data_IF_417480172130
#
_entry.id   IF_417480172130
#
_cell.length_a   1.000
_cell.length_b   1.000
_cell.length_c   1.000
_cell.angle_alpha   90.00
_cell.angle_beta   90.00
_cell.angle_gamma   90.00
#
_symmetry.space_group_name_H-M   'P 1'
#
loop_
_entity.id
_entity.type
_entity.pdbx_description
1 polymer ?
#
# COMPACT_ATOMS: atom_id res chain seq x y z
N UNK A 1 22.36 15.85 -72.16
CA UNK A 1 22.98 16.15 -70.87
C UNK A 1 21.88 16.37 -70.21
N UNK A 2 21.32 15.24 -69.13
CA UNK A 2 20.54 15.87 -68.20
C UNK A 2 19.80 14.13 -67.93
N UNK A 3 20.89 13.29 -67.18
CA UNK A 3 20.49 12.23 -66.54
C UNK A 3 20.44 12.08 -64.84
N UNK A 4 19.55 12.38 -64.11
CA UNK A 4 19.55 11.82 -62.63
C UNK A 4 18.37 11.40 -61.74
N UNK A 5 19.32 10.15 -61.81
CA UNK A 5 18.07 9.10 -61.17
C UNK A 5 17.53 8.90 -59.94
N UNK A 6 16.39 8.19 -59.38
CA UNK A 6 15.86 8.68 -58.18
C UNK A 6 16.64 7.98 -57.43
N UNK A 7 16.77 8.20 -56.07
CA UNK A 7 16.74 7.37 -54.65
C UNK A 7 16.08 7.78 -53.57
N UNK A 8 15.02 7.22 -53.79
CA UNK A 8 14.05 7.62 -51.96
C UNK A 8 14.59 6.61 -51.18
N UNK A 9 15.24 7.27 -50.14
CA UNK A 9 15.22 6.69 -48.81
C UNK A 9 14.30 7.28 -47.48
N UNK A 10 13.91 6.56 -47.58
CA UNK A 10 12.43 6.92 -46.69
C UNK A 10 13.36 6.35 -45.00
N UNK A 11 13.89 7.77 -44.39
CA UNK A 11 14.26 7.45 -42.80
C UNK A 11 12.81 7.39 -41.67
N UNK A 12 12.29 6.38 -41.49
CA UNK A 12 10.99 6.12 -40.32
C UNK A 12 11.54 6.60 -38.69
N UNK A 13 11.77 7.43 -38.47
CA UNK A 13 11.76 7.92 -37.37
C UNK A 13 10.98 7.90 -36.43
N UNK A 14 10.31 6.40 -35.85
CA UNK A 14 9.07 5.72 -34.87
C UNK A 14 10.10 6.50 -33.66
N UNK A 15 9.85 7.85 -33.37
CA UNK A 15 9.81 8.10 -31.75
C UNK A 15 8.40 7.88 -31.59
N UNK A 16 8.73 6.60 -30.17
CA UNK A 16 7.78 6.22 -29.48
C UNK A 16 8.09 6.98 -28.44
N UNK A 17 6.75 8.22 -28.59
CA UNK A 17 6.13 9.19 -27.60
C UNK A 17 6.08 8.12 -26.40
N UNK A 18 6.93 7.67 -25.42
CA UNK A 18 6.15 6.89 -24.31
C UNK A 18 4.94 7.68 -24.17
N UNK A 19 3.48 6.66 -23.87
CA UNK A 19 2.45 7.24 -23.44
C UNK A 19 2.74 7.65 -21.94
N UNK A 20 2.78 8.91 -21.69
CA UNK A 20 2.78 9.46 -20.62
C UNK A 20 1.83 8.59 -19.46
N UNK A 21 2.16 7.98 -18.56
CA UNK A 21 1.17 7.11 -17.53
C UNK A 21 0.69 8.55 -17.02
N UNK A 22 -0.79 8.64 -17.34
CA UNK A 22 -1.54 9.43 -16.48
C UNK A 22 -1.70 8.45 -15.17
N UNK A 23 -1.19 9.57 -14.43
CA UNK A 23 -0.96 9.02 -12.80
C UNK A 23 -2.67 8.69 -12.16
N UNK A 24 -2.90 7.24 -12.66
CA UNK A 24 -4.07 7.23 -11.96
C UNK A 24 -4.32 7.56 -10.41
N UNK A 25 -5.37 8.26 -10.33
CA UNK A 25 -5.08 8.63 -8.75
C UNK A 25 -6.23 7.46 -8.20
N UNK A 26 -5.44 6.83 -7.72
CA UNK A 26 -6.18 5.84 -6.75
C UNK A 26 -5.87 6.44 -5.60
N UNK A 27 -6.62 6.40 -4.02
CA UNK A 27 -6.03 7.57 -2.73
C UNK A 27 -4.75 6.54 -2.31
N UNK A 28 -3.76 7.44 -2.36
CA UNK A 28 -2.40 6.79 -2.87
C UNK A 28 -1.69 6.10 -1.67
N UNK A 29 -1.96 6.55 -0.23
CA UNK A 29 -1.66 5.61 0.67
C UNK A 29 -2.03 4.15 1.13
N UNK A 30 -3.16 4.17 0.69
CA UNK A 30 -3.64 3.02 1.30
C UNK A 30 -3.37 1.65 -0.13
N UNK A 31 -2.63 2.42 -1.48
CA UNK A 31 -2.29 1.44 -2.07
C UNK A 31 -0.46 1.39 -1.79
N UNK A 32 0.20 2.19 -1.20
CA UNK A 32 1.27 2.11 -0.76
C UNK A 32 1.55 0.68 0.48
N UNK A 33 0.66 0.46 1.21
CA UNK A 33 0.52 -0.20 2.09
C UNK A 33 -0.08 -1.18 1.85
N UNK A 34 -0.79 -1.58 0.48
CA UNK A 34 -0.83 -2.53 -0.44
C UNK A 34 0.63 -3.36 -0.74
N UNK A 35 1.20 -2.11 -1.27
CA UNK A 35 2.67 -3.02 -2.18
C UNK A 35 3.66 -3.01 -1.49
N UNK A 36 3.87 -2.84 0.10
CA UNK A 36 4.48 -3.05 1.40
C UNK A 36 3.72 -4.34 1.56
N UNK A 37 2.92 -4.70 1.49
CA UNK A 37 2.06 -6.39 2.11
C UNK A 37 2.90 -7.36 0.88
N UNK A 38 2.80 -6.68 -0.41
CA UNK A 38 2.97 -7.67 -1.33
C UNK A 38 4.25 -8.07 -1.37
N UNK A 39 5.63 -6.59 -0.85
CA UNK A 39 6.49 -7.12 -0.58
C UNK A 39 7.13 -8.01 -0.02
N UNK A 40 6.50 -8.34 1.54
CA UNK A 40 6.62 -9.26 2.76
C UNK A 40 5.97 -10.49 2.20
N UNK A 41 4.72 -10.61 1.67
CA UNK A 41 3.59 -11.65 1.22
C UNK A 41 3.18 -11.61 -0.04
N UNK A 42 4.50 -12.50 -1.37
CA UNK A 42 4.26 -12.38 -2.58
C UNK A 42 3.35 -13.08 -3.19
N UNK A 43 2.68 -13.88 -2.52
CA UNK A 43 1.85 -15.06 -3.01
C UNK A 43 0.14 -14.30 -2.48
N UNK A 44 0.29 -13.43 -1.44
CA UNK A 44 -1.14 -12.80 -1.21
C UNK A 44 -1.47 -11.73 -2.37
N UNK A 45 -3.01 -11.76 -2.35
CA UNK A 45 -3.74 -11.25 -3.38
C UNK A 45 -3.69 -9.65 -2.53
N UNK A 46 -3.18 -9.84 -1.19
CA UNK A 46 -3.39 -8.22 -0.41
C UNK A 46 -4.96 -7.39 -0.04
N UNK A 47 -5.50 -7.35 -1.05
CA UNK A 47 -6.46 -6.41 -0.69
C UNK A 47 -7.68 -7.51 -0.99
N UNK A 48 -7.39 -8.89 -1.08
CA UNK A 48 -8.45 -9.79 -1.58
C UNK A 48 -8.70 -10.52 0.07
N UNK A 49 -7.12 -10.42 0.11
CA UNK A 49 -7.07 -11.57 1.58
C UNK A 49 -7.35 -11.04 2.68
N UNK A 50 -6.98 -9.75 3.01
CA UNK A 50 -6.88 -8.94 4.27
C UNK A 50 -8.00 -7.54 4.62
N UNK A 51 -8.92 -7.69 3.86
CA UNK A 51 -9.95 -6.59 3.57
C UNK A 51 -10.80 -7.87 4.15
N UNK A 52 -11.90 -7.11 5.00
CA UNK A 52 -13.08 -8.30 5.46
C UNK A 52 -12.24 -9.60 5.79
N UNK A 53 -11.51 -9.53 6.99
CA UNK A 53 -11.02 -10.64 7.73
C UNK A 53 -10.95 -10.37 9.46
N UNK A 54 -11.51 -11.46 10.03
CA UNK A 54 -11.98 -10.95 10.85
C UNK A 54 -12.79 -10.13 11.75
N UNK A 55 -12.55 -9.44 13.17
CA UNK A 55 -13.14 -8.36 13.26
C UNK A 55 -12.38 -6.90 13.09
N UNK A 56 -11.15 -6.59 12.88
CA UNK A 56 -10.76 -5.57 12.72
C UNK A 56 -10.57 -5.18 11.18
N UNK A 57 -9.91 -6.30 10.53
CA UNK A 57 -9.04 -6.24 9.43
C UNK A 57 -10.15 -5.50 8.66
N UNK A 58 -10.43 -4.52 8.24
CA UNK A 58 -11.20 -3.59 7.24
C UNK A 58 -12.01 -2.43 7.37
N UNK A 59 -13.22 -1.73 7.36
CA UNK A 59 -13.67 -0.61 7.70
C UNK A 59 -14.23 -0.66 9.10
N UNK A 60 -14.12 -0.01 10.14
CA UNK A 60 -14.59 -0.45 11.89
C UNK A 60 -13.43 -1.03 12.89
N UNK A 61 -14.34 -2.02 12.99
CA UNK A 61 -13.29 -2.67 14.37
C UNK A 61 -13.78 -2.51 15.65
N UNK A 62 -14.23 -4.02 16.07
CA UNK A 62 -14.78 -4.06 17.55
C UNK A 62 -14.71 -5.63 18.22
N UNK A 63 -14.95 -5.26 19.51
CA UNK A 63 -14.64 -6.50 20.34
C UNK A 63 -13.48 -6.89 20.35
N UNK A 64 -12.97 -8.71 20.50
CA UNK A 64 -12.17 -9.32 20.93
C UNK A 64 -11.52 -9.86 18.94
N UNK A 65 -10.12 -9.36 18.91
CA UNK A 65 -9.55 -9.94 17.60
C UNK A 65 -9.68 -11.71 17.79
N UNK A 66 -10.48 -12.50 16.52
CA UNK A 66 -10.53 -13.47 16.53
C UNK A 66 -8.56 -14.67 16.26
N UNK A 67 -8.01 -14.07 15.92
CA UNK A 67 -6.59 -14.51 15.51
C UNK A 67 -5.49 -13.45 15.81
N UNK A 68 -4.42 -14.06 15.34
CA UNK A 68 -2.63 -13.02 15.42
C UNK A 68 -3.06 -12.18 13.95
N UNK A 69 -3.66 -12.34 13.05
CA UNK A 69 -3.94 -11.59 12.02
C UNK A 69 -4.69 -10.62 12.37
N UNK A 70 -5.72 -11.09 12.94
CA UNK A 70 -7.10 -10.57 13.31
C UNK A 70 -6.42 -8.98 14.51
N UNK A 71 -5.34 -9.35 15.26
CA UNK A 71 -5.00 -8.76 15.99
C UNK A 71 -3.72 -7.67 15.85
N UNK A 72 -3.44 -8.22 14.09
CA UNK A 72 -2.36 -6.90 13.41
C UNK A 72 -3.50 -6.14 13.35
N UNK A 73 -4.41 -6.18 12.49
CA UNK A 73 -5.25 -5.03 11.80
C UNK A 73 -6.24 -4.22 13.51
N UNK A 74 -6.43 -4.61 14.60
CA UNK A 74 -6.49 -4.17 15.71
C UNK A 74 -5.11 -2.85 16.16
N UNK A 75 -4.19 -3.17 16.04
CA UNK A 75 -3.41 -2.62 16.11
C UNK A 75 -3.24 -1.81 15.14
N UNK A 76 -2.94 -1.87 14.00
CA UNK A 76 -3.13 -0.94 13.07
C UNK A 76 -4.26 0.22 12.97
N UNK A 77 -5.57 -0.35 13.51
CA UNK A 77 -6.50 1.14 13.37
C UNK A 77 -5.91 2.11 14.59
N UNK A 78 -5.27 1.18 15.97
CA UNK A 78 -5.25 1.91 16.63
C UNK A 78 -4.21 3.10 16.10
N UNK A 79 -2.75 2.37 15.49
CA UNK A 79 -1.66 3.45 15.54
C UNK A 79 -2.55 4.91 14.10
N UNK A 80 -2.90 4.33 13.11
CA UNK A 80 -3.91 5.39 12.73
C UNK A 80 -4.99 6.00 13.15
N UNK A 81 -5.24 6.18 14.28
CA UNK A 81 -6.20 6.49 15.56
C UNK A 81 -5.27 7.73 16.06
N UNK A 82 -4.08 7.10 16.92
CA UNK A 82 -2.74 7.85 16.83
C UNK A 82 -2.59 9.17 15.77
N UNK A 83 -2.08 8.64 14.78
CA UNK A 83 -1.72 9.61 13.68
C UNK A 83 -3.02 10.64 13.14
N UNK A 84 -4.01 10.39 13.36
CA UNK A 84 -5.28 11.41 13.30
C UNK A 84 -4.64 12.51 14.00
N UNK A 85 -4.89 12.16 15.59
CA UNK A 85 -4.53 12.86 16.63
C UNK A 85 -3.11 13.60 16.80
N UNK A 86 -2.38 13.16 15.84
CA UNK A 86 -0.68 13.96 15.95
C UNK A 86 -0.91 15.26 15.47
N UNK A 87 -0.59 16.30 16.13
CA UNK A 87 -0.39 17.51 15.53
C UNK A 87 0.34 17.77 14.17
N UNK A 88 1.33 17.46 14.10
CA UNK A 88 2.09 17.05 12.98
C UNK A 88 1.72 16.76 11.55
N UNK A 89 0.97 15.80 11.65
CA UNK A 89 -0.70 15.26 10.72
C UNK A 89 -2.02 16.11 10.65
N UNK A 90 -1.89 17.24 11.10
CA UNK A 90 -3.09 18.14 10.75
C UNK A 90 -2.63 19.48 9.60
N UNK A 91 -3.48 19.93 8.49
CA UNK A 91 -5.32 19.47 8.84
C UNK A 91 -5.26 18.19 7.74
N UNK A 92 -6.64 17.70 7.76
CA UNK A 92 -7.36 16.06 7.32
C UNK A 92 -6.85 16.10 5.62
N UNK A 93 -6.16 16.64 5.18
CA UNK A 93 -5.22 16.13 3.93
C UNK A 93 -4.06 15.30 4.28
N UNK A 94 -3.68 15.19 5.61
CA UNK A 94 -2.97 14.23 6.46
C UNK A 94 -3.04 12.99 7.10
N UNK A 95 -4.80 12.74 6.89
CA UNK A 95 -5.16 11.65 6.94
C UNK A 95 -4.45 10.52 6.51
N UNK A 96 -3.90 9.25 7.51
CA UNK A 96 -3.59 8.11 7.15
C UNK A 96 -3.63 7.31 5.97
N UNK A 97 -5.44 7.32 5.44
CA UNK A 97 -5.72 6.67 4.16
C UNK A 97 -5.07 7.00 2.86
N UNK A 98 -4.76 8.62 3.27
CA UNK A 98 -4.63 9.66 1.77
C UNK A 98 -3.23 10.12 1.59
N UNK A 99 -2.23 10.02 2.88
CA UNK A 99 -0.98 10.71 2.69
C UNK A 99 -0.01 10.19 2.22
N UNK A 100 0.58 10.70 0.97
CA UNK A 100 2.15 9.63 0.87
C UNK A 100 3.46 9.85 1.87
N UNK A 101 3.81 8.80 1.77
CA UNK A 101 5.44 8.58 2.86
C UNK A 101 6.17 8.53 1.32
N UNK A 102 7.86 8.65 2.24
CA UNK A 102 8.47 7.83 0.90
C UNK A 102 8.90 6.39 1.94
N UNK A 103 8.91 5.79 0.92
CA UNK A 103 9.11 4.07 1.73
C UNK A 103 10.35 3.43 0.09
N UNK A 104 10.65 1.89 1.01
CA UNK A 104 11.35 1.31 -0.04
C UNK A 104 11.18 -0.21 0.26
N UNK A 105 11.19 -0.72 -0.52
CA UNK A 105 11.31 -2.56 -0.33
C UNK A 105 12.38 -3.43 -1.53
N UNK A 106 12.66 -3.92 -0.55
CA UNK A 106 13.67 -4.98 -0.87
C UNK A 106 13.10 -6.35 -1.20
N UNK A 107 12.54 -6.54 -1.82
CA UNK A 107 12.24 -7.77 -2.17
C UNK A 107 12.71 -9.55 -1.90
N UNK A 108 14.29 -9.08 -2.35
CA UNK A 108 14.93 -10.24 -1.95
C UNK A 108 15.23 -10.40 -0.84
N UNK A 109 15.43 -9.91 0.14
CA UNK A 109 15.43 -9.59 1.64
C UNK A 109 13.94 -9.95 2.39
N UNK A 110 13.29 -9.00 1.96
CA UNK A 110 11.92 -9.18 2.35
C UNK A 110 11.60 -8.13 3.25
N UNK A 111 12.95 -7.02 3.01
CA UNK A 111 12.74 -5.93 3.93
C UNK A 111 11.79 -4.42 3.45
N UNK A 112 11.44 -3.79 4.01
CA UNK A 112 10.68 -2.74 3.87
C UNK A 112 11.07 -1.61 4.74
N UNK A 113 11.36 -0.43 4.33
CA UNK A 113 12.30 0.60 4.75
C UNK A 113 11.30 1.84 4.34
N UNK A 114 10.97 2.74 5.93
CA UNK A 114 10.29 3.77 5.69
C UNK A 114 11.38 5.12 5.32
N UNK A 115 11.04 6.30 5.23
CA UNK A 115 12.25 7.55 4.76
C UNK A 115 12.71 7.40 3.67
N UNK A 116 12.85 6.28 2.83
CA UNK A 116 14.08 6.37 1.93
C UNK A 116 13.99 7.57 0.56
N UNK A 117 13.28 8.97 1.58
CA UNK A 117 13.56 9.86 0.64
C UNK A 117 13.05 11.21 1.13
N UNK A 118 13.25 11.50 2.17
CA UNK A 118 12.99 12.42 3.56
C UNK A 118 11.16 12.22 3.62
N UNK A 119 10.88 11.97 4.84
CA UNK A 119 9.45 12.00 5.14
C UNK A 119 9.68 13.02 6.58
N UNK A 120 8.45 13.84 6.43
CA UNK A 120 7.96 14.83 7.52
C UNK A 120 7.79 13.98 8.41
N UNK A 121 7.51 14.20 9.63
CA UNK A 121 7.31 13.43 11.25
C UNK A 121 5.69 12.80 10.98
N UNK A 122 4.94 13.34 10.73
CA UNK A 122 3.56 12.69 10.13
C UNK A 122 3.75 11.44 8.78
N UNK A 123 4.52 11.58 7.47
CA UNK A 123 4.96 10.52 6.53
C UNK A 123 5.25 9.84 7.63
N UNK A 124 6.35 9.84 8.10
CA UNK A 124 6.97 8.83 9.55
C UNK A 124 6.35 7.67 9.84
N UNK A 125 5.21 8.55 10.54
CA UNK A 125 4.72 7.93 11.39
C UNK A 125 3.86 6.82 10.75
N UNK A 126 3.08 7.13 9.58
CA UNK A 126 1.74 6.55 8.96
C UNK A 126 2.57 5.04 8.10
N UNK A 127 3.84 5.84 7.50
CA UNK A 127 4.75 4.99 7.06
C UNK A 127 5.27 3.46 7.82
N UNK A 128 5.65 3.94 9.37
CA UNK A 128 5.88 3.16 10.29
C UNK A 128 4.18 2.11 10.59
N UNK A 129 3.09 2.38 11.26
CA UNK A 129 2.16 1.98 10.91
C UNK A 129 2.00 0.68 10.04
N UNK A 130 2.14 1.10 8.64
CA UNK A 130 1.84 0.11 7.28
C UNK A 130 3.27 -0.75 7.60
N UNK A 131 3.93 -0.56 8.02
CA UNK A 131 5.24 -1.70 7.85
C UNK A 131 5.22 -2.47 9.36
N UNK A 132 5.10 -2.10 10.17
CA UNK A 132 4.64 -2.99 11.32
C UNK A 132 3.27 -3.76 10.96
N UNK A 133 2.26 -3.21 10.45
CA UNK A 133 1.49 -4.12 9.98
C UNK A 133 1.39 -4.96 9.16
N UNK A 134 2.18 -4.84 7.88
CA UNK A 134 3.09 -5.67 6.48
C UNK A 134 3.78 -6.69 7.41
N UNK A 135 4.67 -6.37 8.71
CA UNK A 135 5.26 -7.31 8.77
C UNK A 135 5.05 -8.62 9.94
N UNK A 136 3.69 -7.89 10.21
CA UNK A 136 2.99 -8.57 11.06
C UNK A 136 1.87 -9.91 10.15
N UNK A 137 1.49 -9.08 9.06
CA UNK A 137 0.82 -10.41 8.55
C UNK A 137 1.88 -10.67 7.59
N UNK A 138 2.60 -10.85 7.25
CA UNK A 138 3.96 -11.82 7.00
C UNK A 138 4.38 -12.91 7.85
N UNK A 139 4.21 -12.66 9.51
CA UNK A 139 4.49 -14.14 9.87
C UNK A 139 3.15 -14.52 10.77
N UNK A 140 2.03 -13.58 10.41
CA UNK A 140 0.71 -14.67 11.57
C UNK A 140 -0.07 -15.35 10.12
N UNK A 141 -0.60 -16.76 10.22
CA UNK A 141 -0.92 -17.26 9.62
C UNK A 141 -2.42 -17.06 9.46
N UNK A 142 -2.77 -17.08 8.06
CA UNK A 142 -4.03 -16.57 7.30
C UNK A 142 -5.53 -17.80 7.61
N UNK A 143 -6.21 -17.56 8.06
CA UNK A 143 -7.33 -18.23 7.97
C UNK A 143 -8.72 -18.51 7.72
N UNK A 144 -9.05 -19.52 6.54
CA UNK A 144 -9.97 -18.90 5.46
C UNK A 144 -11.42 -18.52 6.45
N UNK A 145 -11.51 -19.55 7.38
CA UNK A 145 -12.84 -19.64 8.23
C UNK A 145 -12.92 -17.40 8.51
N UNK A 146 -12.20 -17.06 8.95
CA UNK A 146 -12.33 -15.57 9.35
C UNK A 146 -12.49 -14.42 8.32
N UNK A 147 -12.23 -15.44 6.99
CA UNK A 147 -12.89 -14.34 5.99
C UNK A 147 -14.37 -13.73 5.73
N UNK A 148 -14.63 -12.79 5.70
CA UNK A 148 -15.90 -12.51 5.87
C UNK A 148 -16.61 -12.31 7.04
N UNK A 149 -16.31 -12.37 8.22
CA UNK A 149 -17.12 -12.85 9.51
C UNK A 149 -17.77 -12.08 10.31
N UNK A 150 -18.93 -12.62 10.27
CA UNK A 150 -20.06 -11.44 10.64
C UNK A 150 -19.95 -10.99 11.86
N UNK A 151 -20.26 -9.44 11.52
CA UNK A 151 -19.64 -8.73 13.07
C UNK A 151 -20.69 -9.07 14.35
N UNK A 152 -21.51 -9.49 14.36
CA UNK A 152 -21.98 -10.20 15.41
C UNK A 152 -21.08 -11.17 16.31
N UNK A 153 -20.51 -11.80 15.42
CA UNK A 153 -19.50 -12.22 15.99
C UNK A 153 -18.53 -11.94 16.50
N UNK A 154 -18.33 -10.54 16.21
CA UNK A 154 -16.85 -9.80 16.88
C UNK A 154 -17.89 -9.03 18.81
N UNK A 155 -17.33 -9.54 19.65
CA UNK A 155 -17.40 -9.68 20.70
C UNK A 155 -16.65 -9.01 21.88
#
# INVERSE_FOLDING_TARGET
MNALRTLFLLAAGLSVAGCGQRPSIQPRALNQFRKGIQCLVPDSSSVLDYVDYGCYCGYGGSGTPVDELDRCCEVHDKCYDEAKEYHECWPIIDSPYIKWYAWSCDEASKTLTCGSGNNSVCEQFICECDRKAAECFARSPYNDKYKNLPSDQCQ
#
